data_IF_674464557120
#
_entry.id   IF_674464557120
#
_cell.length_a   1.000
_cell.length_b   1.000
_cell.length_c   1.000
_cell.angle_alpha   90.00
_cell.angle_beta   90.00
_cell.angle_gamma   90.00
#
_symmetry.space_group_name_H-M   'P 1'
#
loop_
_entity.id
_entity.type
_entity.pdbx_description
1 polymer ?
#
# COMPACT_ATOMS: atom_id res chain seq x y z
N UNK A 1 -13.45 21.98 -3.94
CA UNK A 1 -14.59 21.25 -4.35
C UNK A 1 -13.93 19.25 -4.72
N UNK A 2 -14.59 18.67 -4.47
CA UNK A 2 -14.31 17.57 -4.68
C UNK A 2 -14.45 16.97 -6.64
N UNK A 3 -13.34 16.07 -6.91
CA UNK A 3 -13.66 15.62 -8.27
C UNK A 3 -12.94 14.38 -8.48
N UNK A 4 -13.78 13.26 -8.82
CA UNK A 4 -13.61 12.00 -9.50
C UNK A 4 -12.41 12.16 -10.57
N UNK A 5 -11.81 11.73 -10.60
CA UNK A 5 -10.59 11.26 -11.91
C UNK A 5 -10.55 10.50 -12.54
N UNK A 6 -10.60 9.44 -11.76
CA UNK A 6 -10.35 7.69 -12.42
C UNK A 6 -10.90 6.60 -11.98
N UNK A 7 -11.47 5.78 -12.69
CA UNK A 7 -11.86 4.65 -12.29
C UNK A 7 -11.31 3.45 -12.98
N UNK A 8 -10.69 2.23 -12.24
CA UNK A 8 -9.39 1.60 -12.84
C UNK A 8 -9.98 0.06 -12.46
N UNK A 9 -10.00 -0.75 -13.56
CA UNK A 9 -10.13 -2.50 -13.05
C UNK A 9 -8.77 -2.90 -13.06
N UNK A 10 -8.17 -4.09 -12.53
CA UNK A 10 -6.77 -4.55 -12.82
C UNK A 10 -6.47 -5.97 -12.79
N UNK A 11 -5.97 -6.72 -13.39
CA UNK A 11 -5.22 -7.99 -12.85
C UNK A 11 -4.25 -7.68 -12.11
N UNK A 12 -3.49 -7.92 -10.93
CA UNK A 12 -2.45 -7.96 -10.65
C UNK A 12 -1.85 -9.22 -9.73
N UNK A 13 -0.58 -9.78 -9.73
CA UNK A 13 0.57 -10.77 -9.37
C UNK A 13 1.12 -10.08 -8.46
N UNK A 14 1.95 -10.10 -7.63
CA UNK A 14 2.58 -10.09 -6.83
C UNK A 14 3.57 -11.18 -6.12
N UNK A 15 4.47 -11.49 -6.00
CA UNK A 15 5.88 -12.20 -5.14
C UNK A 15 6.88 -11.67 -4.75
N UNK A 16 7.03 -12.32 -3.89
CA UNK A 16 8.67 -11.76 -3.40
C UNK A 16 9.87 -12.42 -4.19
N UNK A 17 9.44 -13.41 -5.18
CA UNK A 17 11.02 -14.08 -5.77
C UNK A 17 11.94 -15.07 -5.13
N UNK A 18 11.32 -15.46 -4.03
CA UNK A 18 12.12 -16.65 -3.13
C UNK A 18 11.35 -17.87 -3.39
N UNK A 19 11.79 -19.00 -3.09
CA UNK A 19 11.59 -20.53 -3.46
C UNK A 19 11.44 -21.17 -1.85
N UNK A 20 10.61 -22.51 -2.31
CA UNK A 20 10.11 -22.72 -1.09
C UNK A 20 9.59 -22.54 -0.43
N UNK A 21 10.01 -22.83 1.06
CA UNK A 21 9.27 -22.04 2.57
C UNK A 21 9.39 -20.86 2.68
N UNK A 22 10.63 -19.59 2.17
CA UNK A 22 10.50 -18.48 1.97
C UNK A 22 9.68 -17.57 0.78
N UNK A 23 9.30 -18.69 -0.55
CA UNK A 23 8.33 -18.19 -1.04
C UNK A 23 6.78 -17.04 -0.79
N UNK A 24 6.79 -15.99 -1.36
CA UNK A 24 5.38 -15.34 -0.75
C UNK A 24 4.79 -15.65 -2.26
N UNK A 25 3.39 -15.65 -2.56
CA UNK A 25 2.82 -14.70 -3.93
C UNK A 25 1.06 -14.61 -3.38
N UNK A 26 0.49 -13.67 -4.63
CA UNK A 26 -0.62 -13.95 -4.49
C UNK A 26 -0.92 -13.35 -5.09
N UNK A 27 -2.61 -13.56 -6.55
CA UNK A 27 -2.80 -13.25 -7.35
C UNK A 27 -4.20 -12.38 -7.21
N UNK A 28 -4.69 -11.31 -7.48
CA UNK A 28 -5.61 -10.18 -7.27
C UNK A 28 -6.39 -9.37 -8.37
N UNK A 29 -7.78 -9.41 -8.21
CA UNK A 29 -8.74 -8.54 -8.95
C UNK A 29 -8.28 -6.99 -7.97
N UNK A 30 -7.95 -6.00 -8.42
CA UNK A 30 -8.43 -4.70 -7.78
C UNK A 30 -9.16 -3.79 -8.82
N UNK A 31 -10.21 -3.32 -8.11
CA UNK A 31 -10.66 -1.91 -8.74
C UNK A 31 -10.42 -0.69 -7.49
N UNK A 32 -9.75 0.36 -7.90
CA UNK A 32 -9.43 1.54 -7.92
C UNK A 32 -10.18 2.66 -8.12
N UNK A 33 -10.12 3.76 -7.40
CA UNK A 33 -10.70 4.87 -7.93
C UNK A 33 -9.30 5.61 -7.50
N UNK A 34 -9.62 7.41 -8.05
CA UNK A 34 -8.38 8.13 -8.09
C UNK A 34 -10.01 9.43 -8.05
N UNK A 35 -9.73 10.00 -7.14
CA UNK A 35 -10.18 11.59 -6.77
C UNK A 35 -9.65 12.83 -6.40
N UNK A 36 -9.52 13.73 -6.48
CA UNK A 36 -9.00 14.84 -6.07
C UNK A 36 -9.52 16.23 -4.89
N UNK A 37 -8.88 16.02 -3.56
CA UNK A 37 -10.41 17.43 -3.36
C UNK A 37 -8.59 18.37 -2.84
N UNK A 38 -9.53 19.79 -3.60
CA UNK A 38 -8.75 20.82 -3.36
C UNK A 38 -7.17 20.76 -4.11
N UNK A 39 -6.23 20.51 -3.45
CA UNK A 39 -4.46 20.12 -3.96
C UNK A 39 -3.96 18.86 -3.84
N UNK A 40 -4.98 18.01 -3.62
CA UNK A 40 -4.91 16.90 -2.33
C UNK A 40 -5.40 15.69 -3.56
N UNK A 41 -4.77 14.50 -3.35
CA UNK A 41 -5.01 13.13 -4.17
C UNK A 41 -5.01 12.45 -3.50
N UNK A 42 -6.80 11.54 -3.47
CA UNK A 42 -7.18 10.32 -2.66
C UNK A 42 -6.98 9.43 -3.60
N UNK A 43 -6.54 8.37 -3.51
CA UNK A 43 -6.56 7.04 -4.14
C UNK A 43 -7.22 5.80 -3.41
N UNK A 44 -8.31 5.09 -3.90
CA UNK A 44 -8.72 4.34 -2.92
C UNK A 44 -8.83 2.45 -3.86
N UNK A 45 -8.09 1.77 -2.91
CA UNK A 45 -7.87 0.37 -3.64
C UNK A 45 -9.03 -0.64 -2.57
N UNK A 46 -9.52 -1.61 -3.29
CA UNK A 46 -10.13 -2.83 -2.73
C UNK A 46 -9.59 -3.86 -3.70
N UNK A 47 -9.94 -4.92 -3.35
CA UNK A 47 -9.34 -6.78 -4.69
C UNK A 47 -10.23 -7.51 -3.54
N UNK A 48 -10.02 -8.59 -4.41
CA UNK A 48 -10.08 -9.95 -4.13
C UNK A 48 -8.87 -10.91 -4.75
N UNK A 49 -8.23 -11.50 -3.78
CA UNK A 49 -7.47 -12.62 -3.85
C UNK A 49 -8.39 -13.67 -5.45
N UNK A 50 -7.48 -14.11 -6.15
CA UNK A 50 -7.53 -15.16 -6.57
C UNK A 50 -7.75 -16.52 -5.53
N UNK A 51 -8.20 -18.18 -5.72
CA UNK A 51 -8.31 -18.99 -4.94
C UNK A 51 -6.87 -19.58 -5.75
N UNK A 52 -6.20 -20.15 -4.82
CA UNK A 52 -5.00 -20.94 -5.23
C UNK A 52 -5.27 -22.67 -4.65
N UNK A 53 -4.75 -23.67 -5.39
CA UNK A 53 -4.55 -24.95 -4.48
C UNK A 53 -4.24 -25.15 -3.31
N UNK A 54 -5.16 -25.61 -2.41
CA UNK A 54 -4.04 -25.73 -1.15
C UNK A 54 -2.60 -26.06 -0.71
N UNK A 55 -1.93 -26.74 -1.47
CA UNK A 55 -0.71 -26.87 -1.53
C UNK A 55 0.08 -26.51 -2.13
N UNK A 56 -0.21 -25.76 -3.15
CA UNK A 56 0.54 -24.53 -3.93
C UNK A 56 0.22 -23.28 -3.78
N UNK A 57 -0.60 -22.72 -2.40
CA UNK A 57 -0.67 -21.50 -1.58
C UNK A 57 0.45 -21.48 -0.40
N UNK A 58 1.12 -20.39 -1.19
CA UNK A 58 2.69 -19.91 -0.57
C UNK A 58 2.15 -19.44 0.84
N UNK A 59 1.29 -19.00 0.89
CA UNK A 59 0.65 -17.86 2.16
C UNK A 59 -1.40 -17.97 2.27
N UNK A 60 -2.14 -18.83 2.77
CA UNK A 60 -3.07 -19.00 2.83
C UNK A 60 -3.70 -17.73 3.21
N UNK A 61 -2.88 -17.63 4.58
CA UNK A 61 -4.29 -16.56 5.60
C UNK A 61 -3.54 -14.78 4.87
N UNK A 62 -2.74 -14.87 3.86
CA UNK A 62 -2.58 -13.06 3.96
C UNK A 62 -3.43 -12.47 3.29
N UNK A 63 -4.79 -12.16 3.20
CA UNK A 63 -5.93 -11.83 3.01
C UNK A 63 -6.37 -11.47 4.58
N UNK A 64 -6.05 -12.05 5.77
CA UNK A 64 -6.11 -12.11 6.54
C UNK A 64 -5.20 -10.83 7.43
N UNK A 65 -4.11 -10.68 7.28
CA UNK A 65 -3.23 -9.59 7.41
C UNK A 65 -2.89 -8.61 6.37
N UNK A 66 -2.75 -8.37 5.17
CA UNK A 66 -2.52 -7.39 4.41
C UNK A 66 -4.15 -7.36 3.68
N UNK A 67 -4.82 -7.60 4.05
CA UNK A 67 -6.49 -7.39 3.85
C UNK A 67 -6.90 -7.54 2.50
N UNK A 68 -8.06 -6.75 2.29
CA UNK A 68 -8.97 -5.85 1.34
C UNK A 68 -8.84 -4.92 0.49
N UNK A 69 -8.69 -3.76 1.26
CA UNK A 69 -8.67 -2.49 0.71
C UNK A 69 -7.34 -1.82 1.43
N UNK A 70 -7.44 -0.39 1.06
CA UNK A 70 -6.47 0.79 0.88
C UNK A 70 -6.67 1.56 0.65
N UNK A 71 -6.53 2.69 1.66
CA UNK A 71 -6.82 4.19 0.70
C UNK A 71 -5.41 4.85 1.02
N UNK A 72 -5.01 6.02 0.09
CA UNK A 72 -3.62 6.74 0.04
C UNK A 72 -4.52 7.88 0.15
N UNK A 73 -3.80 8.76 0.83
CA UNK A 73 -4.49 10.50 0.52
C UNK A 73 -2.81 11.21 0.67
N UNK A 74 -2.60 11.58 -0.87
CA UNK A 74 -1.70 12.13 -1.00
C UNK A 74 -1.64 13.85 -0.29
N UNK A 75 -1.15 14.67 0.19
CA UNK A 75 -1.57 15.99 0.58
C UNK A 75 -0.58 16.87 0.72
N UNK A 76 -0.57 18.04 -0.51
CA UNK A 76 0.87 18.94 -0.89
C UNK A 76 0.50 20.12 0.00
N UNK A 77 1.40 20.61 0.42
CA UNK A 77 1.47 21.94 1.65
C UNK A 77 2.91 22.61 1.47
N UNK A 78 2.76 24.22 0.47
CA UNK A 78 3.71 24.46 0.32
C UNK A 78 4.75 23.48 -0.85
N UNK A 79 5.70 23.47 -0.03
CA UNK A 79 6.94 22.91 -1.14
C UNK A 79 6.72 21.19 -0.46
N UNK A 80 6.29 20.94 0.46
CA UNK A 80 6.14 19.94 1.10
C UNK A 80 5.15 18.95 0.79
N UNK A 81 4.89 17.57 0.41
CA UNK A 81 3.96 16.84 0.55
C UNK A 81 3.94 15.45 1.57
N UNK A 82 2.68 15.43 2.35
CA UNK A 82 2.01 14.30 3.38
C UNK A 82 1.51 13.21 2.27
N UNK A 83 2.16 12.00 2.80
CA UNK A 83 1.40 10.92 2.16
C UNK A 83 1.24 9.71 3.17
N UNK A 84 -0.07 9.68 3.27
CA UNK A 84 -0.66 9.03 4.42
C UNK A 84 -1.49 7.81 3.66
N UNK A 85 -0.99 6.39 3.60
CA UNK A 85 -1.63 4.85 3.56
C UNK A 85 -2.15 4.45 4.72
N UNK A 86 -2.59 3.98 3.94
CA UNK A 86 -3.78 2.76 5.06
C UNK A 86 -4.41 1.79 4.51
N UNK A 87 -3.78 0.64 5.06
CA UNK A 87 -4.51 -0.88 5.03
C UNK A 87 -5.27 -1.49 5.64
N UNK A 88 -6.14 -2.22 5.57
CA UNK A 88 -7.41 -3.23 6.26
C UNK A 88 -7.74 -4.35 5.88
N UNK A 89 -7.92 -5.49 6.69
CA UNK A 89 -8.20 -6.53 6.48
C UNK A 89 -10.36 -6.89 6.04
N UNK A 90 -10.31 -5.36 6.30
CA UNK A 90 -11.86 -5.45 6.91
C UNK A 90 -12.63 -6.62 7.88
N UNK A 91 -11.97 -7.38 8.44
CA UNK A 91 -12.67 -8.41 9.51
C UNK A 91 -12.91 -7.45 10.53
N UNK A 92 -14.08 -7.58 10.85
CA UNK A 92 -14.62 -6.93 12.07
C UNK A 92 -14.51 -7.36 13.06
N UNK A 93 -14.06 -8.71 13.48
CA UNK A 93 -13.88 -9.76 14.91
C UNK A 93 -12.49 -9.91 14.94
N UNK A 94 -11.36 -10.12 14.06
CA UNK A 94 -10.23 -10.28 14.10
C UNK A 94 -9.12 -9.28 13.06
N UNK A 95 -9.84 -7.30 13.20
CA UNK A 95 -9.53 -6.37 12.25
C UNK A 95 -7.83 -6.57 12.82
N UNK A 96 -7.01 -6.56 11.35
CA UNK A 96 -5.36 -6.22 11.28
C UNK A 96 -5.81 -5.50 9.84
N UNK A 97 -4.34 -4.37 10.13
CA UNK A 97 -4.11 -3.48 9.03
C UNK A 97 -2.58 -2.62 9.48
N UNK A 98 -2.14 -1.83 8.10
CA UNK A 98 -0.67 -1.05 7.94
C UNK A 98 -1.55 0.27 8.24
N UNK A 99 -1.08 1.12 8.42
CA UNK A 99 -0.30 2.67 8.32
C UNK A 99 1.07 2.92 7.64
N UNK A 100 0.55 4.55 6.58
CA UNK A 100 2.20 4.28 6.54
C UNK A 100 2.17 6.02 6.14
N UNK A 101 3.15 6.38 6.96
CA UNK A 101 3.03 8.09 6.56
C UNK A 101 4.23 8.67 6.16
N UNK A 102 4.66 8.87 5.20
CA UNK A 102 5.38 9.87 4.84
C UNK A 102 5.80 11.27 4.38
N UNK A 103 6.70 12.05 4.29
CA UNK A 103 6.69 13.07 4.06
C UNK A 103 7.97 13.42 3.05
N UNK A 104 7.69 14.42 2.55
CA UNK A 104 8.72 14.40 1.05
C UNK A 104 8.65 15.94 1.04
N UNK A 105 9.93 16.37 0.76
CA UNK A 105 10.65 17.87 0.71
C UNK A 105 11.51 18.25 -0.43
N UNK A 106 11.50 18.61 -1.38
CA UNK A 106 12.18 19.22 -2.56
C UNK A 106 13.88 19.95 -1.78
N UNK A 107 15.30 19.03 -2.30
CA UNK A 107 15.78 19.91 -2.39
C UNK A 107 16.90 20.09 -3.54
N UNK A 108 16.31 19.78 -4.80
CA UNK A 108 16.61 20.43 -5.76
C UNK A 108 15.58 20.42 -6.55
N UNK A 109 15.35 20.46 -8.01
CA UNK A 109 14.73 20.46 -9.33
C UNK A 109 14.47 19.29 -9.38
N UNK A 110 14.57 18.36 -8.98
CA UNK A 110 15.11 16.93 -9.11
C UNK A 110 15.15 15.85 -8.52
N UNK A 111 16.03 16.59 -7.08
CA UNK A 111 15.72 15.19 -6.06
C UNK A 111 14.86 15.89 -4.62
N UNK A 112 14.68 14.96 -4.10
CA UNK A 112 13.76 14.99 -2.78
C UNK A 112 14.40 14.32 -1.81
N UNK A 113 14.26 14.73 -0.67
CA UNK A 113 14.92 14.17 0.43
C UNK A 113 12.74 13.45 1.31
N UNK A 114 13.07 12.16 1.63
CA UNK A 114 11.44 11.57 1.85
C UNK A 114 11.99 10.81 3.25
N UNK A 115 11.15 11.33 4.04
CA UNK A 115 11.10 10.49 5.84
C UNK A 115 9.96 9.77 5.43
N UNK A 116 9.67 8.39 6.00
CA UNK A 116 8.89 7.43 6.27
C UNK A 116 8.85 6.61 7.49
N UNK A 117 7.49 6.46 8.02
CA UNK A 117 7.24 5.58 9.10
C UNK A 117 5.84 4.99 8.68
N UNK A 118 6.08 3.42 9.18
CA UNK A 118 5.29 2.74 9.10
C UNK A 118 5.13 1.89 10.55
N UNK A 119 3.30 1.53 10.60
CA UNK A 119 3.64 0.43 11.70
C UNK A 119 2.48 -0.41 10.74
N UNK A 120 2.53 -2.05 11.71
CA UNK A 120 1.75 -2.84 11.11
C UNK A 120 1.55 -4.17 10.60
N UNK A 121 0.82 -4.52 9.84
CA UNK A 121 1.26 -6.49 9.18
C UNK A 121 1.43 -5.78 7.59
N UNK A 122 2.20 -6.24 6.96
CA UNK A 122 2.49 -6.51 5.10
C UNK A 122 3.33 -5.04 4.98
N UNK A 123 3.95 -5.06 5.68
CA UNK A 123 4.87 -3.93 5.72
C UNK A 123 5.79 -4.36 4.20
N UNK A 124 6.20 -5.79 4.33
CA UNK A 124 7.01 -6.70 3.27
C UNK A 124 5.54 -8.05 2.89
N UNK A 125 6.17 -8.62 1.87
CA UNK A 125 5.80 -10.07 1.01
C UNK A 125 6.20 -10.89 2.53
N UNK A 126 7.39 -10.85 2.83
CA UNK A 126 7.69 -12.33 3.38
C UNK A 126 7.23 -11.94 4.62
N UNK A 127 6.98 -10.29 5.52
CA UNK A 127 6.57 -10.14 7.08
C UNK A 127 5.03 -10.20 7.03
N UNK A 128 4.49 -10.68 5.98
CA UNK A 128 2.68 -10.53 6.12
C UNK A 128 2.82 -10.45 7.40
N UNK A 129 2.26 -11.84 8.16
CA UNK A 129 2.01 -12.00 9.40
C UNK A 129 2.77 -11.59 10.17
N UNK A 130 3.44 -10.91 10.36
CA UNK A 130 4.69 -9.65 11.61
C UNK A 130 4.09 -8.51 11.74
N UNK A 131 3.78 -8.30 12.88
CA UNK A 131 3.73 -7.05 13.15
C UNK A 131 4.80 -6.20 13.33
N UNK A 132 5.07 -5.02 12.48
CA UNK A 132 6.34 -4.25 12.61
C UNK A 132 6.37 -2.90 12.89
N UNK A 133 7.00 -2.10 13.27
CA UNK A 133 7.16 -0.38 13.65
C UNK A 133 8.41 -0.79 12.56
N UNK A 134 8.14 0.56 11.39
CA UNK A 134 9.67 0.55 10.64
C UNK A 134 9.98 2.17 10.43
N UNK A 135 11.00 2.64 10.65
CA UNK A 135 11.43 4.21 10.31
C UNK A 135 12.72 4.20 9.06
N UNK A 136 12.19 5.10 7.96
CA UNK A 136 13.27 5.33 6.77
C UNK A 136 13.27 6.76 6.41
N UNK A 137 14.75 7.00 6.14
CA UNK A 137 15.21 8.30 5.44
C UNK A 137 15.25 7.61 4.10
N UNK A 138 15.70 8.80 2.98
CA UNK A 138 15.60 8.31 1.76
C UNK A 138 15.89 9.87 0.91
N UNK A 139 15.85 9.21 -0.64
CA UNK A 139 15.78 10.32 -1.39
C UNK A 139 15.16 9.70 -2.72
N UNK A 140 14.03 10.49 -3.42
CA UNK A 140 13.47 10.21 -4.77
C UNK A 140 13.35 11.31 -5.49
N UNK A 141 13.42 10.96 -6.94
CA UNK A 141 13.45 11.74 -8.46
C UNK A 141 11.86 11.59 -8.64
N UNK A 142 11.03 11.15 -8.10
CA UNK A 142 9.57 11.08 -8.24
C UNK A 142 9.30 12.65 -7.99
N UNK A 143 8.46 13.07 -9.02
CA UNK A 143 7.52 14.66 -9.23
C UNK A 143 5.92 14.12 -9.00
N UNK A 144 5.65 14.81 -7.71
CA UNK A 144 4.64 14.66 -6.83
C UNK A 144 3.26 15.58 -7.17
#
# INVERSE_FOLDING_TARGET
>A
HFKFKMLGLSINHQSNGKEAALSRSWNRIILMGVASWKNSIITARVWRRFSEKSIEDDNPQIEEYIGRSEVTAAIPFRKNVFTLTVRNNLNFNHNRGHAELSWIYPLSRDLRIMLQASHGYGDSLIDYNYKQTVLGVGFTFLNL
#
